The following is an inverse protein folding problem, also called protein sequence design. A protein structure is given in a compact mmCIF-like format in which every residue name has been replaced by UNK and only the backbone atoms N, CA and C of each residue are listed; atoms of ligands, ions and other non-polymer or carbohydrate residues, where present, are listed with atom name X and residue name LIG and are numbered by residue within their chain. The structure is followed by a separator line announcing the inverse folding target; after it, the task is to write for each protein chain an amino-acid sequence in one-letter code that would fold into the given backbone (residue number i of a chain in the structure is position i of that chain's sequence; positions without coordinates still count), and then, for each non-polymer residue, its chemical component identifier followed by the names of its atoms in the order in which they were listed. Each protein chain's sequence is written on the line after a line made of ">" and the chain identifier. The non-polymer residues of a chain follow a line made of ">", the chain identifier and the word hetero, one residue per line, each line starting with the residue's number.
data_IF_875943490035
#
_entry.id   IF_875943490035
#
_cell.length_a   1.000
_cell.length_b   1.000
_cell.length_c   1.000
_cell.angle_alpha   90.00
_cell.angle_beta   90.00
_cell.angle_gamma   90.00
#
_symmetry.space_group_name_H-M   'P 1'
#
loop_
_entity.id
_entity.type
_entity.pdbx_description
1 polymer ?
#
# COMPACT_ATOMS: atom_id res chain seq x y z
N UNK A 1 26.57 12.94 11.30
CA UNK A 1 25.31 13.19 11.36
C UNK A 1 24.59 12.48 9.97
N UNK A 2 24.05 11.42 10.58
CA UNK A 2 23.66 10.09 9.91
C UNK A 2 22.37 10.91 9.55
N UNK A 3 21.89 11.53 8.32
CA UNK A 3 20.88 11.54 7.76
C UNK A 3 20.32 10.56 7.43
N UNK A 4 19.22 9.59 8.32
CA UNK A 4 19.16 8.90 7.74
C UNK A 4 17.67 8.81 6.96
N UNK A 5 17.56 9.13 5.36
CA UNK A 5 16.67 9.27 4.68
C UNK A 5 15.82 8.18 4.73
N UNK A 6 14.58 8.37 4.86
CA UNK A 6 13.30 7.62 5.15
C UNK A 6 13.35 7.18 3.85
N UNK A 7 12.76 5.68 3.46
CA UNK A 7 12.50 4.97 1.80
C UNK A 7 11.81 6.00 1.50
N UNK A 8 12.10 6.29 0.51
CA UNK A 8 11.41 7.11 -0.67
C UNK A 8 10.97 6.65 -2.00
N UNK A 9 10.15 7.08 -2.66
CA UNK A 9 10.07 6.43 -3.79
C UNK A 9 9.98 7.65 -5.03
N UNK A 10 10.01 7.22 -6.06
CA UNK A 10 10.54 8.45 -7.04
C UNK A 10 9.04 9.07 -7.57
N UNK A 11 9.18 10.58 -7.71
CA UNK A 11 8.03 11.48 -7.84
C UNK A 11 7.22 10.94 -8.95
N UNK A 12 7.74 10.62 -10.19
CA UNK A 12 7.17 10.29 -11.29
C UNK A 12 7.22 8.86 -11.97
N UNK A 13 6.59 8.06 -12.63
CA UNK A 13 6.05 6.77 -13.11
C UNK A 13 5.73 6.05 -12.03
N UNK A 14 5.23 4.91 -12.44
CA UNK A 14 4.20 4.24 -12.20
C UNK A 14 4.57 3.46 -10.57
N UNK A 15 3.70 3.46 -9.96
CA UNK A 15 3.75 3.31 -8.38
C UNK A 15 2.52 1.64 -8.16
N UNK A 16 3.21 0.69 -7.55
CA UNK A 16 2.19 0.26 -7.09
C UNK A 16 1.98 0.57 -5.48
N UNK A 17 0.33 -0.02 -5.00
CA UNK A 17 0.06 0.15 -3.55
C UNK A 17 -0.14 -0.97 -3.11
N UNK A 18 0.51 -1.39 -1.75
CA UNK A 18 0.15 -2.83 -1.46
C UNK A 18 0.04 -2.47 -0.15
N UNK A 19 -1.64 -3.48 -0.07
CA UNK A 19 -1.97 -3.41 1.82
C UNK A 19 -1.85 -4.54 2.15
N UNK A 20 -1.04 -5.26 3.35
CA UNK A 20 -0.72 -5.98 3.51
C UNK A 20 -1.37 -6.64 4.64
N UNK A 21 -1.97 -7.87 4.43
CA UNK A 21 -2.72 -9.07 5.24
C UNK A 21 -2.10 -10.27 5.38
N UNK A 22 -2.27 -10.91 6.27
CA UNK A 22 -1.56 -12.38 6.50
C UNK A 22 -2.09 -13.18 5.68
N UNK A 23 -2.77 -13.42 5.31
CA UNK A 23 -3.47 -14.14 3.93
C UNK A 23 -3.70 -13.35 2.77
N UNK A 24 -3.77 -12.23 2.46
CA UNK A 24 -4.15 -11.50 1.35
C UNK A 24 -3.38 -10.78 1.11
N UNK A 25 -2.60 -10.33 -0.16
CA UNK A 25 -2.76 -8.66 -0.34
C UNK A 25 -3.65 -7.77 -1.30
N UNK A 26 -3.94 -6.90 -0.76
CA UNK A 26 -4.03 -5.96 -1.54
C UNK A 26 -3.74 -5.58 -2.53
N UNK A 27 -3.81 -5.03 -4.23
CA UNK A 27 -2.89 -4.51 -4.77
C UNK A 27 -3.67 -3.41 -6.23
N UNK A 28 -2.90 -2.34 -5.71
CA UNK A 28 -3.34 -1.20 -6.55
C UNK A 28 -2.24 -0.57 -7.89
N UNK A 29 -2.50 -0.05 -8.19
CA UNK A 29 -1.84 0.66 -9.49
C UNK A 29 -1.83 2.19 -9.44
N UNK A 30 -1.01 3.40 -9.61
CA UNK A 30 -0.87 4.58 -10.23
C UNK A 30 -1.09 4.47 -11.38
N UNK A 31 -1.12 5.49 -12.63
CA UNK A 31 -0.94 6.15 -13.53
C UNK A 31 0.78 7.06 -13.27
N UNK A 32 1.25 7.00 -14.68
CA UNK A 32 2.62 7.12 -14.37
C UNK A 32 2.80 8.87 -13.80
N UNK A 33 1.92 9.41 -14.48
CA UNK A 33 1.81 11.20 -13.62
C UNK A 33 1.39 11.16 -12.26
N UNK A 34 1.29 10.11 -11.86
CA UNK A 34 0.88 10.01 -10.10
C UNK A 34 -0.52 10.72 -9.71
N UNK A 35 -1.71 10.51 -10.32
CA UNK A 35 -2.66 11.27 -10.14
C UNK A 35 -3.74 10.42 -9.69
N UNK A 36 -3.96 9.40 -10.50
CA UNK A 36 -5.18 8.15 -10.05
C UNK A 36 -4.38 7.23 -9.59
N UNK A 37 -4.90 6.69 -9.06
CA UNK A 37 -4.91 4.95 -8.31
C UNK A 37 -6.17 3.92 -8.59
N UNK A 38 -6.00 3.00 -9.14
CA UNK A 38 -6.53 1.83 -9.55
C UNK A 38 -6.51 0.30 -8.68
N UNK A 39 -7.45 0.27 -8.64
CA UNK A 39 -7.32 -1.41 -7.83
C UNK A 39 -6.72 -2.49 -9.18
N UNK A 40 -6.07 -3.92 -8.67
CA UNK A 40 -5.51 -4.51 -9.82
C UNK A 40 -6.09 -6.39 -9.53
N UNK A 41 -5.50 -6.01 -8.00
CA UNK A 41 -6.02 -7.63 -7.24
C UNK A 41 -5.94 -8.19 -6.00
N UNK A 42 -6.53 -8.79 -5.79
CA UNK A 42 -6.40 -9.20 -3.99
C UNK A 42 -5.44 -10.65 -4.13
N UNK A 43 -4.45 -10.64 -3.82
CA UNK A 43 -3.80 -11.88 -4.11
C UNK A 43 -3.76 -12.33 -2.99
N UNK A 44 -3.98 -13.91 -3.09
CA UNK A 44 -4.47 -14.95 -1.71
C UNK A 44 -2.77 -15.60 -1.55
N UNK A 45 -1.77 -15.24 -0.83
CA UNK A 45 -0.55 -15.68 -0.02
C UNK A 45 -0.73 -16.85 -0.50
N UNK A 46 0.49 -17.62 -0.47
CA UNK A 46 0.81 -19.40 -0.58
C UNK A 46 2.15 -19.42 -0.15
N UNK A 47 3.17 -19.02 -0.36
CA UNK A 47 4.50 -19.37 0.24
C UNK A 47 5.25 -17.84 -0.31
N UNK A 48 6.67 -17.93 0.46
CA UNK A 48 7.24 -16.92 -0.15
C UNK A 48 7.80 -16.59 -1.13
N UNK A 49 8.50 -17.68 -2.29
CA UNK A 49 8.80 -17.97 -3.27
C UNK A 49 7.60 -17.35 -4.08
N UNK A 50 6.52 -18.47 -4.21
CA UNK A 50 5.16 -17.74 -4.96
C UNK A 50 5.24 -16.10 -4.66
N UNK A 51 5.04 -16.04 -3.87
CA UNK A 51 4.30 -14.34 -3.14
C UNK A 51 5.81 -13.22 -3.97
N UNK A 52 6.91 -13.50 -4.13
CA UNK A 52 8.32 -12.98 -4.60
C UNK A 52 7.65 -13.29 -5.51
N UNK A 53 7.44 -14.12 -6.49
CA UNK A 53 7.43 -14.63 -8.00
C UNK A 53 6.37 -13.37 -8.71
N UNK A 54 5.20 -13.64 -7.48
CA UNK A 54 3.85 -12.77 -7.97
C UNK A 54 4.22 -11.44 -8.12
N UNK A 55 4.60 -11.00 -7.29
CA UNK A 55 4.60 -9.67 -7.00
C UNK A 55 6.07 -8.63 -7.58
N UNK A 56 7.08 -9.73 -8.48
CA UNK A 56 7.86 -9.07 -9.53
C UNK A 56 6.90 -9.20 -11.06
N UNK A 57 6.36 -10.31 -10.82
CA UNK A 57 5.78 -10.17 -12.20
C UNK A 57 4.57 -9.05 -12.25
N UNK A 58 3.97 -8.61 -11.28
CA UNK A 58 3.22 -7.31 -11.16
C UNK A 58 4.10 -5.95 -11.43
N UNK A 59 5.09 -5.83 -10.62
CA UNK A 59 5.98 -4.49 -10.36
C UNK A 59 6.69 -4.61 -12.14
N UNK A 60 7.37 -5.35 -12.64
CA UNK A 60 7.57 -5.51 -14.15
C UNK A 60 6.79 -5.51 -15.35
N UNK A 61 5.48 -6.10 -15.02
CA UNK A 61 4.33 -5.84 -15.87
C UNK A 61 4.01 -4.43 -16.41
N UNK A 62 3.88 -3.35 -15.05
CA UNK A 62 3.55 -2.48 -15.08
C UNK A 62 4.60 -1.17 -15.08
N UNK A 63 5.42 -1.71 -15.20
CA UNK A 63 7.18 -0.83 -15.26
C UNK A 63 7.21 0.06 -13.62
N UNK A 64 6.62 -0.57 -12.86
CA UNK A 64 6.22 -0.16 -11.33
C UNK A 64 8.29 0.44 -10.64
N UNK A 65 7.61 1.57 -11.01
CA UNK A 65 9.55 2.50 -10.47
C UNK A 65 9.84 2.43 -8.64
N UNK A 66 8.24 2.28 -8.02
CA UNK A 66 8.29 2.19 -6.77
C UNK A 66 6.72 1.51 -6.52
N UNK A 67 7.20 0.94 -5.16
CA UNK A 67 6.59 0.53 -3.98
C UNK A 67 5.90 1.24 -2.86
N UNK A 68 4.67 1.21 -2.64
CA UNK A 68 3.75 2.13 -1.14
C UNK A 68 3.19 0.67 -0.45
N UNK A 69 3.35 0.73 0.92
CA UNK A 69 3.07 0.05 1.71
C UNK A 69 1.99 0.23 2.54
N UNK A 70 1.29 -0.09 2.77
CA UNK A 70 0.16 0.64 3.38
C UNK A 70 0.48 0.24 5.12
N UNK A 71 0.71 0.81 6.30
CA UNK A 71 0.98 0.50 7.59
C UNK A 71 -0.53 0.84 8.59
N UNK A 72 -1.18 -0.07 8.94
CA UNK A 72 -2.17 -0.08 9.69
C UNK A 72 -2.02 0.62 10.85
N UNK A 73 -2.79 1.78 11.38
CA UNK A 73 -2.24 2.74 12.45
C UNK A 73 -3.70 2.88 13.75
N UNK A 74 -3.78 2.35 14.61
CA UNK A 74 -4.39 3.00 15.89
C UNK A 74 -5.02 2.04 16.57
N UNK A 75 -4.70 2.72 18.27
CA UNK A 75 -5.54 2.93 19.39
C UNK A 75 -5.49 1.37 20.21
N UNK A 76 -5.21 0.56 20.24
CA UNK A 76 -4.96 -0.12 21.23
C UNK A 76 -3.87 -1.06 21.77
N UNK A 77 -2.96 -0.45 22.59
CA UNK A 77 -1.63 -1.33 23.28
C UNK A 77 -0.65 -2.59 23.15
N UNK A 78 -1.40 -2.95 22.24
CA UNK A 78 -0.92 -4.39 21.71
C UNK A 78 -0.19 -4.33 20.41
N UNK A 79 -0.23 -3.26 19.49
CA UNK A 79 0.08 -3.53 18.12
C UNK A 79 1.21 -3.32 17.67
N UNK A 80 2.29 -3.11 18.36
CA UNK A 80 3.90 -2.96 17.68
C UNK A 80 4.20 -4.10 16.70
N UNK A 81 3.56 -5.18 16.76
CA UNK A 81 3.71 -6.83 16.05
C UNK A 81 3.04 -6.18 14.31
N UNK A 82 2.07 -6.04 14.32
CA UNK A 82 1.25 -5.63 12.89
C UNK A 82 2.07 -4.39 12.21
N UNK A 83 2.57 -3.23 12.46
CA UNK A 83 3.12 -1.97 11.89
C UNK A 83 4.98 -3.04 11.78
N UNK A 84 5.14 -4.08 12.78
CA UNK A 84 6.68 -4.55 12.60
C UNK A 84 6.21 -5.63 11.24
N UNK A 85 5.66 -6.50 11.25
CA UNK A 85 5.18 -7.31 10.33
C UNK A 85 4.63 -7.01 8.58
N UNK A 86 3.99 -5.44 9.03
CA UNK A 86 4.26 -4.78 7.46
C UNK A 86 5.33 -4.26 7.02
N UNK A 87 6.33 -3.27 8.01
CA UNK A 87 7.70 -3.11 7.93
C UNK A 87 8.36 -4.53 7.25
N UNK A 88 8.73 -5.21 7.90
CA UNK A 88 9.28 -6.40 7.36
C UNK A 88 8.67 -7.28 5.94
N UNK A 89 7.65 -6.94 5.58
CA UNK A 89 6.95 -7.22 4.80
C UNK A 89 7.58 -6.79 3.68
N UNK A 90 7.51 -5.09 3.95
CA UNK A 90 7.91 -4.13 2.73
C UNK A 90 9.32 -4.35 2.47
N UNK A 91 10.24 -4.26 3.41
CA UNK A 91 11.66 -4.45 3.08
C UNK A 91 12.39 -5.86 2.34
N UNK A 92 11.05 -6.99 2.67
CA UNK A 92 11.24 -8.34 1.65
C UNK A 92 10.55 -7.98 0.48
N UNK A 93 9.53 -7.20 0.67
CA UNK A 93 9.33 -6.91 -1.25
C UNK A 93 10.49 -6.04 -2.02
N UNK A 94 10.82 -4.91 -1.05
CA UNK A 94 11.96 -4.40 -1.53
C UNK A 94 12.89 -5.15 -2.27
N UNK A 95 13.52 -6.52 -1.55
CA UNK A 95 14.46 -7.43 -2.15
C UNK A 95 14.29 -7.88 -3.27
N UNK A 96 12.84 -8.54 -3.22
CA UNK A 96 12.29 -9.63 -4.21
C UNK A 96 11.80 -8.58 -5.12
N UNK A 97 11.52 -7.64 -5.66
CA UNK A 97 10.96 -6.67 -6.55
C UNK A 97 12.59 -5.91 -7.31
N UNK A 98 13.41 -5.28 -6.40
CA UNK A 98 14.26 -4.84 -6.89
C UNK A 98 13.63 -3.34 -6.94
N UNK A 99 12.62 -2.77 -5.98
CA UNK A 99 12.02 -1.70 -6.08
C UNK A 99 12.33 -0.78 -4.82
N UNK A 100 12.28 0.43 -4.88
CA UNK A 100 12.57 1.64 -4.04
C UNK A 100 11.00 1.28 -2.98
N UNK A 101 10.72 1.36 -1.87
CA UNK A 101 9.61 0.76 -0.86
C UNK A 101 9.76 1.80 0.20
N UNK A 102 8.37 2.53 -0.18
CA UNK A 102 8.07 3.87 1.48
C UNK A 102 6.85 3.11 1.89
N UNK A 103 6.55 4.02 2.97
CA UNK A 103 5.48 3.36 3.53
C UNK A 103 4.42 4.38 4.46
N UNK A 104 3.18 4.59 4.01
CA UNK A 104 2.16 4.57 4.30
C UNK A 104 1.43 4.90 5.34
N UNK A 105 1.36 5.42 6.49
CA UNK A 105 0.54 5.80 7.21
C UNK A 105 -0.52 6.00 8.16
N UNK A 106 -1.56 5.28 7.60
CA UNK A 106 -2.90 5.51 7.11
C UNK A 106 -3.58 5.89 8.29
N UNK A 107 -3.32 7.37 9.17
CA UNK A 107 -4.36 7.43 9.71
C UNK A 107 -5.46 8.35 9.28
N UNK A 108 -7.22 7.49 9.63
CA UNK A 108 -8.38 8.09 9.02
C UNK A 108 -9.49 7.83 8.42
N UNK A 109 -8.68 6.62 7.30
CA UNK A 109 -10.38 6.25 5.95
C UNK A 109 -10.58 5.54 6.64
N UNK A 110 -11.04 4.29 7.97
CA UNK A 110 -11.64 3.40 8.18
C UNK A 110 -13.22 3.81 8.60
N UNK A 111 -13.16 5.12 8.83
CA UNK A 111 -14.47 5.73 9.59
C UNK A 111 -15.41 6.35 8.11
N UNK A 112 -14.49 7.17 7.41
CA UNK A 112 -15.18 7.55 5.97
C UNK A 112 -15.58 6.73 5.51
N UNK A 113 -14.85 5.43 4.67
CA UNK A 113 -15.20 4.76 4.15
C UNK A 113 -16.56 3.60 4.18
N UNK A 114 -16.42 3.45 5.39
CA UNK A 114 -17.17 2.44 6.55
C UNK A 114 -18.29 3.68 6.62
N UNK A 115 -18.96 5.33 6.86
CA UNK A 115 -19.74 5.77 6.48
C UNK A 115 -20.41 5.94 5.61
N UNK A 116 -19.57 5.96 4.06
CA UNK A 116 -20.18 5.60 2.78
C UNK A 116 -20.90 5.16 2.08
N UNK A 117 -20.57 3.65 2.71
CA UNK A 117 -20.78 2.19 2.32
C UNK A 117 -22.11 2.01 3.33
N UNK A 118 -22.30 2.44 4.13
CA UNK A 118 -23.74 2.19 4.95
C UNK A 118 -24.98 2.69 4.42
N UNK A 119 -24.76 3.75 3.63
CA UNK A 119 -25.92 4.00 2.48
C UNK A 119 -26.05 3.37 1.69
N UNK A 120 -25.79 2.07 1.42
CA UNK A 120 -26.22 1.25 0.22
C UNK A 120 -26.73 -0.05 0.91
N UNK A 121 -27.79 -0.73 0.20
CA UNK A 121 -28.60 -1.70 0.95
C UNK A 121 -27.90 -3.25 0.87
N UNK A 122 -26.93 -3.11 1.19
CA UNK A 122 -25.93 -4.41 1.18
C UNK A 122 -25.90 -5.01 2.66
N UNK A 123 -25.58 -6.49 2.87
CA UNK A 123 -25.32 -7.06 3.90
C UNK A 123 -23.80 -6.67 4.45
N UNK A 124 -23.52 -6.60 5.83
CA UNK A 124 -21.90 -6.48 6.46
C UNK A 124 -21.53 -7.18 5.83
N UNK A 125 -21.61 -8.60 5.28
CA UNK A 125 -20.29 -9.34 5.35
C UNK A 125 -20.08 -8.86 3.65
N UNK A 126 -21.06 -8.63 2.82
CA UNK A 126 -20.70 -7.96 1.34
C UNK A 126 -19.93 -6.55 1.03
N UNK A 127 -20.37 -5.80 2.44
CA UNK A 127 -19.63 -4.00 2.39
C UNK A 127 -17.98 -4.82 2.68
N UNK A 128 -17.93 -5.39 4.08
CA UNK A 128 -16.55 -6.18 4.03
C UNK A 128 -15.95 -6.45 3.37
N UNK A 129 -16.21 -6.88 2.56
CA UNK A 129 -15.65 -7.93 1.54
C UNK A 129 -15.17 -7.10 0.16
N UNK A 130 -15.98 -6.02 0.03
CA UNK A 130 -16.31 -4.95 -0.77
C UNK A 130 -14.70 -3.66 -0.39
N UNK A 131 -14.99 -3.26 0.92
CA UNK A 131 -13.80 -2.71 1.55
C UNK A 131 -12.53 -3.13 1.39
N UNK A 132 -12.46 -4.09 1.79
CA UNK A 132 -11.02 -5.33 1.25
C UNK A 132 -10.60 -5.46 0.08
N UNK A 133 -11.18 -4.75 -0.95
CA UNK A 133 -11.03 -4.85 -2.47
C UNK A 133 -10.16 -3.77 -3.01
N UNK A 134 -11.20 -2.61 -2.31
CA UNK A 134 -10.41 -1.39 -2.11
C UNK A 134 -9.60 -0.74 -1.38
N UNK A 135 -9.20 -1.68 -0.40
CA UNK A 135 -8.19 -0.64 0.70
C UNK A 135 -7.03 -0.56 -0.11
N UNK A 136 -6.61 -1.25 -0.72
CA UNK A 136 -5.18 -1.00 -1.26
C UNK A 136 -5.31 0.20 -2.48
N UNK A 137 -6.29 0.37 -3.11
CA UNK A 137 -6.48 1.75 -3.55
C UNK A 137 -6.43 2.76 -3.23
N UNK A 138 -7.50 2.68 -2.20
CA UNK A 138 -7.85 3.80 -1.32
C UNK A 138 -6.36 4.40 -0.51
N UNK A 139 -6.06 3.58 0.06
CA UNK A 139 -4.49 3.84 0.33
C UNK A 139 -3.79 4.17 -0.57
N UNK A 140 -3.33 3.67 -1.63
CA UNK A 140 -2.38 4.26 -3.10
C UNK A 140 -3.09 5.73 -3.07
N UNK A 141 -4.34 5.72 -3.23
CA UNK A 141 -4.89 7.03 -3.66
C UNK A 141 -4.55 7.94 -2.76
N UNK A 142 -5.03 8.04 -1.36
CA UNK A 142 -4.59 8.86 0.07
C UNK A 142 -3.34 9.31 0.02
N UNK A 143 -2.16 7.93 -0.29
CA UNK A 143 -0.58 8.67 -0.30
C UNK A 143 -0.21 9.84 -1.63
N UNK A 144 -1.00 9.08 -3.22
CA UNK A 144 -0.90 10.72 -3.65
C UNK A 144 -1.58 11.62 -3.87
N UNK A 145 -2.79 11.98 -2.82
CA UNK A 145 -3.40 13.05 -3.21
C UNK A 145 -2.58 13.88 -1.69
N UNK A 146 -1.52 13.49 -0.79
CA UNK A 146 -0.84 13.60 0.60
C UNK A 146 0.24 14.57 -0.55
N UNK A 147 -0.04 16.20 -0.47
CA UNK A 147 0.43 17.37 -0.59
C UNK A 147 2.47 16.72 -0.12
N UNK A 148 2.68 16.42 0.82
CA UNK A 148 3.62 16.41 1.47
C UNK A 148 4.92 15.08 0.92
N UNK A 149 4.06 14.70 -0.20
CA UNK A 149 4.64 13.60 -1.15
C UNK A 149 6.33 14.80 -1.79
N UNK A 150 6.12 16.04 -1.54
CA UNK A 150 7.33 17.21 -1.72
C UNK A 150 7.91 17.76 -0.59
N UNK A 151 8.05 17.33 -0.02
CA UNK A 151 8.75 17.80 1.13
C UNK A 151 9.40 16.75 2.28
N UNK A 152 10.15 15.80 1.39
CA UNK A 152 11.28 15.22 1.94
C UNK A 152 12.86 16.04 1.02
N UNK A 153 13.46 16.27 1.89
CA UNK A 153 14.20 17.17 1.49
C UNK A 153 15.41 16.60 0.33
N UNK A 154 15.01 17.17 -0.96
CA UNK A 154 15.20 16.98 -1.71
C UNK A 154 17.05 16.90 -1.96
N UNK A 155 17.52 15.31 -2.51
CA UNK A 155 18.98 15.31 -2.86
C UNK A 155 19.46 17.16 -3.34
N UNK A 156 20.66 17.38 -2.24
CA UNK A 156 21.66 19.01 -2.92
C UNK A 156 22.83 17.87 -2.44
#
# INVERSE_FOLDING_TARGET
>A
MTGSSEPTVPEKGVLLGLDYGTKHIGVAVSTADQSIASPLENYTRRSEKADAQFLKAVADEYQAVGIVVGLPVHMSGDEGGKAAEARAFGAWVGEATGRPVCYWDERHTSAVAEAALMQTDMSKKKRKARLDMLAAQVMLRNFLETDDRRQLPGAI
#
